data_IF_486242824403
#
_entry.id   IF_486242824403
#
_cell.length_a   1.000
_cell.length_b   1.000
_cell.length_c   1.000
_cell.angle_alpha   90.00
_cell.angle_beta   90.00
_cell.angle_gamma   90.00
#
_symmetry.space_group_name_H-M   'P 1'
#
loop_
_entity.id
_entity.type
_entity.pdbx_description
1 polymer ?
#
# COMPACT_ATOMS: atom_id res chain seq x y z
N UNK A 1 60.07 -3.48 -25.88
CA UNK A 1 59.15 -3.68 -24.55
C UNK A 1 58.29 -1.94 -24.21
N UNK A 2 57.29 -2.02 -25.00
CA UNK A 2 56.60 -0.60 -24.83
C UNK A 2 55.58 -1.20 -24.24
N UNK A 3 55.11 0.04 -23.30
CA UNK A 3 54.21 -0.44 -22.29
C UNK A 3 52.34 -0.87 -22.88
N UNK A 4 51.78 -1.49 -22.43
CA UNK A 4 50.15 -1.81 -23.05
C UNK A 4 49.90 -0.79 -22.28
N UNK A 5 49.20 0.18 -22.47
CA UNK A 5 48.44 0.52 -21.78
C UNK A 5 47.16 -0.78 -21.28
N UNK A 6 46.71 -0.69 -20.14
CA UNK A 6 45.88 -1.20 -19.44
C UNK A 6 44.48 -0.46 -19.51
N UNK A 7 44.05 -0.43 -20.06
CA UNK A 7 42.68 0.15 -20.90
C UNK A 7 41.70 -0.60 -19.72
N UNK A 8 41.49 0.12 -18.18
CA UNK A 8 40.73 -0.52 -17.27
C UNK A 8 39.39 -0.35 -17.82
N UNK A 9 38.99 -2.09 -17.85
CA UNK A 9 37.47 -2.46 -18.52
C UNK A 9 36.65 -1.30 -17.65
N UNK A 10 35.54 -1.12 -18.35
CA UNK A 10 34.49 -0.39 -17.98
C UNK A 10 33.88 -0.98 -16.33
N UNK A 11 33.46 -0.65 -15.25
CA UNK A 11 33.07 -0.95 -14.47
C UNK A 11 31.77 -1.72 -15.38
N UNK A 12 31.36 -2.91 -14.47
CA UNK A 12 29.87 -3.08 -14.86
C UNK A 12 28.86 -2.47 -13.76
N UNK A 13 27.93 -2.39 -14.98
CA UNK A 13 26.61 -1.32 -13.91
C UNK A 13 26.54 -2.37 -12.36
N UNK A 14 26.55 -4.07 -12.50
CA UNK A 14 26.47 -4.68 -11.45
C UNK A 14 27.73 -4.32 -10.12
N UNK A 15 29.10 -4.20 -10.44
CA UNK A 15 30.17 -3.68 -9.70
C UNK A 15 29.85 -2.32 -9.46
N UNK A 16 29.72 -1.44 -10.30
CA UNK A 16 29.74 -0.47 -9.76
C UNK A 16 27.83 -0.06 -8.77
N UNK A 17 27.02 -0.63 -9.34
CA UNK A 17 26.02 -0.60 -7.97
C UNK A 17 26.27 -1.57 -6.60
N UNK A 18 27.32 -2.76 -6.77
CA UNK A 18 27.73 -3.31 -5.85
C UNK A 18 28.57 -2.55 -4.87
N UNK A 19 29.57 -1.46 -5.07
CA UNK A 19 30.06 -0.41 -4.55
C UNK A 19 29.39 0.38 -3.86
N UNK A 20 28.62 1.03 -4.48
CA UNK A 20 27.60 1.72 -4.07
C UNK A 20 26.88 1.64 -3.05
N UNK A 21 26.21 0.41 -3.21
CA UNK A 21 25.58 -0.41 -2.06
C UNK A 21 26.16 -0.30 -0.67
N UNK A 22 27.42 -0.59 -1.18
CA UNK A 22 28.60 -0.66 0.22
C UNK A 22 29.04 0.37 1.10
N UNK A 23 29.22 2.11 -0.11
CA UNK A 23 29.24 2.82 0.35
C UNK A 23 27.88 3.38 0.76
N UNK A 24 26.72 2.79 1.32
CA UNK A 24 25.53 3.43 1.44
C UNK A 24 25.90 3.12 2.69
N UNK A 25 25.87 1.39 2.87
CA UNK A 25 25.70 0.94 3.80
C UNK A 25 26.42 1.32 5.05
N UNK A 26 27.80 1.79 5.17
CA UNK A 26 28.73 2.09 5.46
C UNK A 26 28.90 3.95 5.91
N UNK A 27 28.13 4.51 4.50
CA UNK A 27 27.31 5.60 5.37
C UNK A 27 25.82 6.35 6.18
N UNK A 28 25.26 4.40 6.72
CA UNK A 28 24.16 4.52 7.52
C UNK A 28 24.26 4.03 8.77
N UNK A 29 25.64 2.78 8.60
CA UNK A 29 25.86 2.28 10.19
C UNK A 29 27.14 2.96 10.65
N UNK A 30 27.79 4.05 10.12
CA UNK A 30 28.70 4.99 10.86
C UNK A 30 28.71 5.59 11.94
N UNK A 31 29.43 6.41 12.05
CA UNK A 31 29.34 6.95 13.67
C UNK A 31 29.20 8.38 13.41
N UNK A 32 29.29 9.10 11.92
CA UNK A 32 28.77 10.59 11.86
C UNK A 32 27.47 10.31 10.61
N UNK A 33 26.76 9.56 10.63
CA UNK A 33 25.76 9.19 9.49
C UNK A 33 25.56 10.35 8.51
N UNK A 34 26.19 10.45 7.67
CA UNK A 34 25.94 10.47 6.11
C UNK A 34 25.76 10.36 4.74
N UNK A 35 25.21 10.97 4.08
CA UNK A 35 24.45 10.34 3.10
C UNK A 35 25.22 11.20 1.76
N UNK A 36 25.86 12.10 1.96
CA UNK A 36 26.50 13.19 0.90
C UNK A 36 27.75 12.36 -0.30
N UNK A 37 27.72 11.21 0.15
CA UNK A 37 29.25 10.28 -0.80
C UNK A 37 28.20 9.68 -1.84
N UNK A 38 26.54 9.01 -1.22
CA UNK A 38 26.30 7.82 -1.71
C UNK A 38 25.06 8.78 -2.55
N UNK A 39 24.73 9.70 -2.47
CA UNK A 39 23.25 10.89 -2.73
C UNK A 39 24.19 11.94 -3.54
N UNK A 40 23.07 12.21 -4.50
CA UNK A 40 23.30 13.40 -5.39
C UNK A 40 22.34 14.40 -4.30
N UNK A 41 22.57 15.81 -4.80
CA UNK A 41 22.66 16.98 -3.83
C UNK A 41 20.95 16.98 -4.28
N UNK A 42 20.40 16.53 -5.50
CA UNK A 42 18.82 17.32 -5.72
C UNK A 42 18.25 15.91 -5.65
N UNK A 43 18.86 14.80 -4.69
CA UNK A 43 17.83 13.22 -4.62
C UNK A 43 16.93 13.34 -4.40
N UNK A 44 16.43 12.01 -4.18
CA UNK A 44 14.98 11.78 -3.86
C UNK A 44 15.13 10.61 -3.09
N UNK A 45 14.35 10.34 -1.72
CA UNK A 45 14.07 9.44 -1.12
C UNK A 45 12.55 9.36 -0.78
N UNK A 46 11.72 8.09 -1.30
CA UNK A 46 10.81 8.02 -1.14
C UNK A 46 10.51 6.51 -0.38
N UNK A 47 10.09 7.03 0.93
CA UNK A 47 9.88 5.77 1.82
C UNK A 47 8.12 5.64 1.88
N UNK A 48 8.60 4.13 1.77
CA UNK A 48 6.69 2.92 2.01
C UNK A 48 7.18 2.24 3.07
N UNK A 49 6.84 2.26 4.38
CA UNK A 49 6.90 1.68 5.29
C UNK A 49 7.95 1.07 5.69
N UNK A 50 9.08 1.61 5.37
CA UNK A 50 9.92 0.85 5.36
C UNK A 50 11.53 1.07 6.81
N UNK A 51 11.20 2.49 6.96
CA UNK A 51 11.84 2.94 7.53
C UNK A 51 11.19 3.56 8.99
N UNK A 52 9.66 4.23 8.60
CA UNK A 52 8.72 4.67 9.10
C UNK A 52 7.09 4.38 9.04
N UNK A 53 6.27 4.89 9.46
CA UNK A 53 5.13 4.03 9.02
C UNK A 53 4.11 4.90 8.59
N UNK A 54 4.92 5.32 8.03
CA UNK A 54 3.76 6.96 7.06
C UNK A 54 4.56 6.40 5.67
N UNK A 55 4.02 7.25 4.33
CA UNK A 55 4.37 7.23 3.32
C UNK A 55 4.99 8.46 3.61
N UNK A 56 6.35 8.50 2.62
CA UNK A 56 7.03 10.19 2.58
C UNK A 56 8.17 10.28 1.30
N UNK A 57 8.22 11.31 0.86
CA UNK A 57 8.50 11.84 -0.15
C UNK A 57 9.59 12.55 -0.01
N UNK A 58 10.79 12.67 0.41
CA UNK A 58 11.84 13.58 0.75
C UNK A 58 12.63 13.75 -0.89
N UNK A 59 12.73 15.71 -0.57
CA UNK A 59 14.18 16.29 -1.79
C UNK A 59 15.36 16.61 -1.27
N UNK A 60 16.33 16.14 -1.61
CA UNK A 60 17.24 16.48 -1.37
C UNK A 60 18.28 16.42 -0.74
N UNK A 61 19.68 16.00 -0.73
CA UNK A 61 20.45 15.21 0.23
C UNK A 61 20.52 15.77 2.01
N UNK A 62 20.32 16.69 1.88
CA UNK A 62 20.21 17.99 3.29
C UNK A 62 18.85 17.37 4.28
N UNK A 63 17.91 17.29 3.58
CA UNK A 63 16.44 17.18 3.83
C UNK A 63 16.38 15.42 4.45
N UNK A 64 16.78 14.56 3.38
CA UNK A 64 16.97 13.19 3.06
C UNK A 64 18.44 12.69 4.93
N UNK A 65 19.01 13.53 4.86
CA UNK A 65 19.84 13.03 5.94
C UNK A 65 19.27 13.66 7.12
N UNK A 66 19.19 14.73 7.07
CA UNK A 66 18.25 15.12 8.52
C UNK A 66 17.30 14.35 8.65
N UNK A 67 16.37 14.21 8.13
CA UNK A 67 15.22 12.93 8.25
C UNK A 67 15.49 11.88 8.94
N UNK A 68 16.42 11.30 8.24
CA UNK A 68 16.49 9.76 8.32
C UNK A 68 17.66 9.48 9.41
N UNK A 69 18.37 10.37 9.99
CA UNK A 69 19.23 10.31 11.70
C UNK A 69 18.57 9.78 12.76
N UNK A 70 17.33 9.81 12.97
CA UNK A 70 16.23 9.29 13.84
C UNK A 70 16.12 7.76 13.05
N UNK A 71 14.92 7.72 12.11
CA UNK A 71 14.52 6.53 11.59
C UNK A 71 15.53 5.21 11.69
N UNK A 72 16.85 5.26 11.29
CA UNK A 72 18.05 4.50 11.01
C UNK A 72 18.09 4.13 12.08
N UNK A 73 18.74 5.02 12.58
CA UNK A 73 19.13 4.51 14.57
C UNK A 73 18.26 3.49 15.03
N UNK A 74 16.67 3.47 14.84
CA UNK A 74 15.64 3.25 15.42
C UNK A 74 15.19 1.54 14.77
N UNK A 75 14.88 2.01 13.24
CA UNK A 75 14.59 0.38 12.77
C UNK A 75 15.89 -0.57 12.43
N UNK A 76 16.89 0.00 12.51
CA UNK A 76 18.11 -0.92 12.42
C UNK A 76 19.07 -1.98 11.20
N UNK A 77 18.94 -1.18 10.49
CA UNK A 77 18.68 -1.57 8.63
C UNK A 77 19.94 -2.34 8.88
N UNK A 78 19.85 -3.73 8.45
CA UNK A 78 20.69 -4.74 8.01
C UNK A 78 20.29 -5.29 7.07
N UNK A 79 21.78 -6.80 6.75
CA UNK A 79 21.50 -7.68 5.43
C UNK A 79 21.28 -7.17 4.19
N UNK A 80 21.96 -6.04 3.86
CA UNK A 80 21.78 -5.48 2.51
C UNK A 80 22.47 -6.42 1.66
N UNK A 81 21.53 -6.87 0.37
CA UNK A 81 21.63 -7.45 -1.05
C UNK A 81 21.36 -6.97 -2.41
N UNK A 82 22.26 -6.50 -3.05
CA UNK A 82 21.99 -6.31 -4.36
C UNK A 82 20.99 -7.46 -4.90
N UNK A 83 19.73 -7.28 -5.30
CA UNK A 83 19.50 -8.29 -6.34
C UNK A 83 19.80 -8.21 -7.98
N UNK A 84 20.10 -9.57 -8.62
CA UNK A 84 19.97 -9.70 -9.92
C UNK A 84 19.34 -8.42 -10.84
N UNK A 85 19.61 -8.88 -12.30
CA UNK A 85 18.97 -7.93 -13.01
C UNK A 85 18.82 -6.13 -13.30
N UNK A 86 20.53 -5.70 -12.69
CA UNK A 86 20.75 -4.32 -12.59
C UNK A 86 20.78 -4.10 -13.90
N UNK A 87 20.05 -2.72 -14.34
CA UNK A 87 19.77 -1.90 -15.81
C UNK A 87 21.12 -1.07 -15.58
N UNK A 88 21.59 -0.96 -16.78
CA UNK A 88 22.18 0.20 -16.89
C UNK A 88 21.33 0.83 -18.52
N UNK A 89 20.58 2.20 -18.62
CA UNK A 89 20.03 2.78 -19.23
C UNK A 89 20.22 3.83 -19.77
N UNK A 90 20.55 4.03 -21.04
CA UNK A 90 20.39 5.60 -21.44
C UNK A 90 19.77 6.16 -21.94
N UNK A 91 18.84 6.94 -21.22
CA UNK A 91 18.15 8.31 -21.23
C UNK A 91 18.43 9.15 -22.24
N UNK A 92 19.62 9.23 -22.28
CA UNK A 92 20.05 10.59 -23.64
C UNK A 92 21.26 10.02 -24.26
N UNK A 93 21.98 10.80 -24.85
CA UNK A 93 23.47 10.17 -25.55
C UNK A 93 24.42 11.06 -24.14
N UNK A 94 23.74 11.83 -23.59
CA UNK A 94 24.89 12.49 -22.25
C UNK A 94 24.31 12.20 -20.68
N UNK A 95 23.12 11.25 -20.82
CA UNK A 95 22.71 11.01 -19.56
C UNK A 95 22.43 9.47 -19.41
N UNK A 96 22.98 9.14 -18.59
CA UNK A 96 22.99 7.04 -18.21
C UNK A 96 22.49 7.01 -17.14
N UNK A 97 21.77 6.17 -16.70
CA UNK A 97 21.49 6.00 -15.44
C UNK A 97 21.66 3.89 -14.89
N UNK A 98 22.05 3.76 -13.80
CA UNK A 98 22.05 2.67 -13.75
C UNK A 98 20.53 1.91 -12.60
N UNK A 99 19.81 1.25 -12.83
CA UNK A 99 18.92 1.21 -11.65
C UNK A 99 19.40 -0.37 -11.21
N UNK A 100 18.48 -0.95 -9.88
CA UNK A 100 18.68 -1.65 -9.30
C UNK A 100 18.24 -2.17 -8.04
N UNK A 101 17.57 -3.22 -7.63
CA UNK A 101 16.75 -3.56 -6.73
C UNK A 101 17.76 -3.92 -5.43
N UNK A 102 17.56 -3.79 -4.40
CA UNK A 102 18.40 -4.43 -3.02
C UNK A 102 17.44 -4.80 -2.10
N UNK A 103 17.61 -5.88 -1.48
CA UNK A 103 17.10 -6.18 -0.15
C UNK A 103 17.28 -6.06 0.98
N UNK A 104 16.86 -5.95 2.09
CA UNK A 104 17.19 -5.59 3.10
C UNK A 104 16.37 -5.97 4.54
N UNK A 105 16.73 -5.84 5.67
CA UNK A 105 15.65 -6.15 6.66
C UNK A 105 15.97 -5.31 8.00
N UNK A 106 14.84 -4.80 8.50
CA UNK A 106 14.95 -4.26 9.46
C UNK A 106 14.32 -4.59 10.72
N UNK A 107 14.32 -4.54 11.99
CA UNK A 107 13.91 -5.20 13.15
C UNK A 107 12.66 -6.14 13.32
N UNK A 108 11.62 -4.96 12.12
CA UNK A 108 10.44 -5.74 11.93
C UNK A 108 9.74 -6.47 11.16
N UNK A 109 10.59 -5.54 9.89
CA UNK A 109 10.50 -6.12 8.36
C UNK A 109 11.50 -6.61 7.30
N UNK A 110 10.74 -7.79 6.36
CA UNK A 110 11.94 -7.84 5.33
C UNK A 110 11.32 -6.40 4.31
N UNK A 111 12.31 -6.03 3.66
CA UNK A 111 11.86 -5.30 2.71
C UNK A 111 12.69 -4.77 1.15
N UNK A 112 12.74 -4.05 0.65
CA UNK A 112 13.15 -3.64 -0.49
C UNK A 112 13.38 -2.31 -1.01
N UNK A 113 14.00 -2.11 -2.04
CA UNK A 113 14.85 -0.74 -2.23
C UNK A 113 15.01 -0.42 -3.20
N UNK A 114 14.41 0.23 -4.60
CA UNK A 114 14.53 0.27 -5.98
C UNK A 114 15.57 1.71 -6.31
N UNK A 115 16.89 1.78 -6.37
CA UNK A 115 17.65 3.15 -6.71
C UNK A 115 17.79 3.88 -8.51
N UNK A 116 18.09 4.23 -8.60
CA UNK A 116 18.35 5.08 -9.37
C UNK A 116 19.79 5.54 -9.57
N UNK A 117 20.97 5.47 -9.45
CA UNK A 117 22.24 6.26 -9.52
C UNK A 117 22.52 7.04 -11.18
N UNK A 118 23.09 7.67 -10.86
CA UNK A 118 23.54 8.90 -12.08
C UNK A 118 24.84 8.99 -11.82
N UNK A 119 25.89 9.29 -13.08
CA UNK A 119 27.02 9.64 -12.85
C UNK A 119 27.15 11.04 -12.86
N UNK A 120 28.16 11.77 -11.60
CA UNK A 120 28.18 13.17 -11.43
C UNK A 120 29.15 13.40 -12.30
N UNK A 121 29.47 14.98 -11.69
CA UNK A 121 30.73 15.19 -12.66
C UNK A 121 32.02 15.29 -12.44
N UNK A 122 32.54 14.72 -11.49
CA UNK A 122 33.12 13.80 -10.79
C UNK A 122 33.53 12.29 -11.17
N UNK A 123 32.40 12.10 -12.11
CA UNK A 123 32.84 10.43 -12.61
C UNK A 123 31.99 9.57 -11.64
N UNK A 124 32.21 10.27 -10.41
CA UNK A 124 31.28 9.19 -9.39
C UNK A 124 29.96 8.67 -9.93
N UNK A 125 29.28 7.46 -9.28
CA UNK A 125 28.05 7.34 -9.51
C UNK A 125 27.52 7.65 -7.71
N UNK A 126 26.36 8.21 -8.28
CA UNK A 126 25.45 8.34 -6.58
C UNK A 126 24.31 8.62 -7.02
N UNK A 127 23.32 7.83 -5.90
CA UNK A 127 21.71 7.60 -5.82
C UNK A 127 21.36 9.34 -6.58
N UNK A 128 20.28 9.04 -7.33
CA UNK A 128 19.71 10.56 -7.90
C UNK A 128 18.00 10.00 -7.10
N UNK A 129 18.10 8.84 -7.09
CA UNK A 129 16.45 8.35 -6.36
C UNK A 129 16.62 6.84 -5.78
N UNK A 130 16.17 6.83 -4.82
CA UNK A 130 16.09 5.57 -3.69
C UNK A 130 14.43 5.48 -3.33
N UNK A 131 14.16 4.72 -3.76
CA UNK A 131 12.48 3.89 -3.19
C UNK A 131 12.77 2.69 -2.07
N UNK A 132 12.72 2.94 -0.96
CA UNK A 132 12.07 1.41 0.16
C UNK A 132 11.05 1.56 0.22
N UNK A 133 10.87 0.10 0.61
CA UNK A 133 9.57 -0.43 0.63
C UNK A 133 9.38 -1.90 1.35
N UNK A 134 8.46 -1.43 3.12
CA UNK A 134 7.94 -3.04 3.37
C UNK A 134 7.29 -3.97 2.68
N UNK A 135 8.55 -5.29 2.49
CA UNK A 135 7.45 -6.15 1.28
C UNK A 135 6.58 -6.92 2.91
N UNK A 136 7.22 -7.54 3.62
CA UNK A 136 6.93 -8.33 4.14
C UNK A 136 7.17 -7.94 6.20
N UNK A 137 5.99 -8.34 7.28
CA UNK A 137 6.47 -8.09 8.47
C UNK A 137 7.40 -9.41 8.85
N UNK A 138 8.41 -9.37 9.67
CA UNK A 138 9.16 -10.20 10.14
C UNK A 138 8.55 -10.98 11.47
N UNK A 139 8.40 -12.42 11.46
CA UNK A 139 8.07 -13.45 12.84
C UNK A 139 6.12 -13.57 12.46
N UNK A 140 5.80 -12.76 11.45
CA UNK A 140 4.44 -13.12 11.27
C UNK A 140 3.92 -14.33 10.09
N UNK A 141 3.42 -14.91 10.24
CA UNK A 141 3.11 -16.10 10.06
C UNK A 141 1.39 -16.08 9.29
N UNK A 142 1.52 -16.26 8.05
CA UNK A 142 0.46 -16.16 6.99
C UNK A 142 -0.91 -17.42 7.22
N UNK A 143 -2.24 -17.23 7.84
CA UNK A 143 -3.03 -18.09 8.23
C UNK A 143 -3.81 -18.89 7.01
N UNK A 144 -3.86 -18.23 5.94
CA UNK A 144 -4.70 -18.71 4.39
C UNK A 144 -3.89 -20.08 4.37
N UNK A 145 -2.43 -20.19 4.56
CA UNK A 145 -1.59 -21.35 3.88
C UNK A 145 -1.40 -22.63 5.09
N UNK A 146 -3.40 -22.56 5.27
CA UNK A 146 -3.66 -24.17 5.75
C UNK A 146 -4.51 -24.03 6.96
N UNK A 147 -5.18 -22.93 7.27
CA UNK A 147 -6.10 -22.61 8.03
C UNK A 147 -7.05 -22.12 7.94
N UNK A 148 -8.72 -22.34 8.28
CA UNK A 148 -9.93 -22.12 7.79
C UNK A 148 -10.27 -21.05 8.36
N UNK A 149 -10.48 -19.85 7.94
CA UNK A 149 -11.27 -19.11 7.95
C UNK A 149 -12.24 -18.78 9.67
N UNK A 150 -11.71 -18.09 10.49
CA UNK A 150 -12.24 -17.72 11.70
C UNK A 150 -14.11 -18.05 11.67
N UNK A 151 -14.61 -19.14 11.76
CA UNK A 151 -16.12 -19.49 11.67
C UNK A 151 -16.75 -18.73 12.85
N UNK A 152 -17.64 -17.29 12.67
CA UNK A 152 -18.17 -16.98 13.90
C UNK A 152 -19.66 -15.94 13.34
N UNK A 153 -20.74 -17.34 13.21
CA UNK A 153 -21.60 -16.35 13.62
C UNK A 153 -22.15 -16.16 15.23
N UNK A 154 -21.96 -14.83 15.30
CA UNK A 154 -22.38 -14.43 16.67
C UNK A 154 -24.00 -14.63 16.15
N UNK A 155 -25.04 -14.94 16.91
CA UNK A 155 -26.45 -14.28 17.33
C UNK A 155 -26.38 -13.47 17.59
N UNK A 156 -27.60 -12.34 16.30
CA UNK A 156 -27.51 -11.17 16.49
C UNK A 156 -28.66 -10.82 17.43
N UNK A 157 -28.03 -11.04 18.53
CA UNK A 157 -28.73 -10.33 19.74
C UNK A 157 -27.71 -10.13 20.93
N UNK A 158 -26.89 -10.38 20.78
CA UNK A 158 -25.32 -9.86 21.65
C UNK A 158 -24.77 -8.42 21.28
N UNK A 159 -23.79 -8.14 22.19
CA UNK A 159 -22.74 -7.05 21.70
C UNK A 159 -21.16 -8.15 21.22
N UNK A 160 -20.85 -7.78 20.19
CA UNK A 160 -19.95 -8.65 19.85
C UNK A 160 -18.83 -7.68 19.68
N UNK A 161 -17.63 -8.92 20.08
CA UNK A 161 -16.38 -8.02 20.00
C UNK A 161 -15.49 -9.05 19.00
N UNK A 162 -14.66 -8.15 18.21
CA UNK A 162 -13.67 -8.21 17.06
C UNK A 162 -12.23 -7.34 17.49
N UNK A 163 -11.09 -8.15 17.16
CA UNK A 163 -9.87 -7.20 17.45
C UNK A 163 -9.72 -5.48 16.06
N UNK A 164 -10.52 -5.69 14.94
CA UNK A 164 -10.79 -4.82 14.23
C UNK A 164 -12.17 -4.58 13.34
N UNK A 165 -12.57 -3.44 13.41
CA UNK A 165 -13.84 -3.81 12.54
C UNK A 165 -13.23 -2.54 11.26
N UNK A 166 -14.31 -3.14 10.29
CA UNK A 166 -14.22 -2.04 8.67
C UNK A 166 -15.23 -1.63 8.24
N UNK A 167 -15.28 -0.19 8.16
CA UNK A 167 -16.76 0.33 7.69
C UNK A 167 -16.17 0.60 6.35
N UNK A 168 -17.14 -0.60 5.40
CA UNK A 168 -17.43 -0.01 3.76
C UNK A 168 -16.72 -1.72 3.52
N UNK A 169 -17.94 -2.37 2.42
CA UNK A 169 -16.87 -3.78 1.80
C UNK A 169 -16.55 -3.31 0.51
N UNK A 170 -15.81 -2.19 -0.12
CA UNK A 170 -15.51 -1.85 -0.86
C UNK A 170 -14.00 -2.83 -1.35
N UNK A 171 -13.55 -2.26 -2.28
CA UNK A 171 -12.12 -2.97 -2.85
C UNK A 171 -11.35 -2.76 -1.74
N UNK A 172 -11.41 -1.05 -1.26
CA UNK A 172 -10.07 -1.34 0.42
C UNK A 172 -10.49 -1.82 1.17
N UNK A 173 -11.70 -1.71 1.86
CA UNK A 173 -12.15 -2.54 2.96
C UNK A 173 -11.96 -4.23 2.88
N UNK A 174 -12.66 -4.93 1.86
CA UNK A 174 -12.20 -6.64 1.89
C UNK A 174 -10.99 -6.59 1.27
N UNK A 175 -10.06 -6.06 0.99
CA UNK A 175 -8.13 -6.03 1.00
C UNK A 175 -8.22 -6.55 2.40
N UNK A 176 -8.15 -5.29 2.90
CA UNK A 176 -8.11 -5.19 4.52
C UNK A 176 -8.27 -6.19 5.29
N UNK A 177 -9.55 -6.57 5.37
CA UNK A 177 -10.44 -7.69 5.87
C UNK A 177 -9.38 -9.10 5.96
N UNK A 178 -9.08 -8.94 4.48
CA UNK A 178 -8.28 -10.41 4.04
C UNK A 178 -6.52 -10.29 4.15
N UNK A 179 -5.99 -9.37 4.27
CA UNK A 179 -4.64 -9.43 4.87
C UNK A 179 -4.94 -9.37 6.43
N UNK A 180 -5.73 -8.79 7.55
CA UNK A 180 -5.88 -8.60 8.88
C UNK A 180 -6.52 -10.41 9.46
N UNK A 181 -7.19 -11.02 8.61
CA UNK A 181 -7.74 -12.32 8.80
C UNK A 181 -6.25 -13.16 8.39
N UNK A 182 -5.74 -13.22 7.08
CA UNK A 182 -4.51 -13.96 6.81
C UNK A 182 -3.64 -13.73 7.81
N UNK A 183 -3.19 -12.66 9.05
CA UNK A 183 -2.86 -12.32 10.13
C UNK A 183 -3.32 -12.79 11.42
N UNK A 184 -4.62 -13.69 11.32
CA UNK A 184 -5.29 -14.17 12.33
C UNK A 184 -5.81 -13.09 13.21
N UNK A 185 -6.00 -11.55 12.67
CA UNK A 185 -6.99 -10.87 13.40
C UNK A 185 -7.78 -10.88 13.24
N UNK A 186 -8.82 -11.12 13.78
CA UNK A 186 -10.12 -11.31 14.08
C UNK A 186 -10.87 -9.59 13.43
N UNK A 187 -11.64 -9.88 12.10
CA UNK A 187 -12.08 -8.67 11.50
C UNK A 187 -13.67 -9.16 11.18
N UNK A 188 -14.45 -7.85 11.76
CA UNK A 188 -15.61 -7.72 10.77
C UNK A 188 -15.83 -6.40 10.01
N UNK A 189 -16.30 -6.96 8.73
CA UNK A 189 -16.74 -5.76 7.61
C UNK A 189 -18.18 -5.54 7.88
N UNK A 190 -18.11 -3.89 7.85
CA UNK A 190 -19.81 -3.49 7.89
C UNK A 190 -20.10 -2.83 6.72
N UNK A 191 -21.11 -3.32 6.26
CA UNK A 191 -21.58 -2.51 5.01
C UNK A 191 -22.89 -2.29 5.16
N UNK A 192 -22.86 -1.16 4.17
CA UNK A 192 -24.58 -0.14 3.94
C UNK A 192 -25.22 -0.77 3.23
N UNK A 193 -24.69 -0.88 1.82
CA UNK A 193 -25.67 -1.39 1.05
C UNK A 193 -26.08 -2.90 0.72
N UNK A 194 -27.02 -3.49 0.79
CA UNK A 194 -27.69 -4.82 0.65
C UNK A 194 -27.07 -5.53 0.04
N UNK A 195 -26.07 -5.50 -0.65
CA UNK A 195 -24.93 -6.46 -1.11
C UNK A 195 -23.52 -5.85 -1.92
N UNK A 196 -22.33 -6.71 -1.57
CA UNK A 196 -21.31 -6.14 -1.99
C UNK A 196 -20.88 -5.77 -2.97
N UNK A 197 -19.96 -5.06 -3.35
CA UNK A 197 -19.95 -4.08 -5.05
C UNK A 197 -20.90 -3.61 -5.64
N UNK A 198 -22.38 -3.14 -4.61
CA UNK A 198 -23.04 -2.00 -5.25
C UNK A 198 -23.04 -0.78 -5.46
N UNK A 199 -21.58 -0.27 -4.78
CA UNK A 199 -21.19 1.01 -5.61
C UNK A 199 -20.59 0.84 -6.72
N UNK A 200 -19.80 0.12 -7.62
CA UNK A 200 -19.94 -0.04 -8.56
C UNK A 200 -21.06 -0.53 -9.92
N UNK A 201 -21.97 -1.07 -9.24
CA UNK A 201 -23.62 -1.47 -9.83
C UNK A 201 -24.12 0.37 -9.64
N UNK A 202 -24.55 1.44 -8.82
CA UNK A 202 -24.98 2.59 -8.88
C UNK A 202 -24.21 3.22 -9.50
N UNK A 203 -23.21 2.86 -10.63
CA UNK A 203 -22.91 4.20 -12.18
C UNK A 203 -23.39 3.67 -13.10
N UNK A 204 -22.97 4.29 -14.57
CA UNK A 204 -23.61 3.97 -15.55
C UNK A 204 -22.84 2.47 -15.90
N UNK A 205 -23.95 2.31 -16.97
CA UNK A 205 -23.94 0.81 -17.44
C UNK A 205 -22.69 0.41 -18.05
N UNK A 206 -22.00 1.76 -18.93
CA UNK A 206 -20.70 1.50 -19.72
C UNK A 206 -19.48 1.22 -18.49
N UNK A 207 -19.60 1.29 -17.45
CA UNK A 207 -18.48 1.54 -16.89
C UNK A 207 -17.52 0.44 -16.57
N UNK A 208 -16.15 0.46 -16.75
CA UNK A 208 -15.11 -0.46 -17.06
C UNK A 208 -13.80 -0.02 -16.48
N UNK A 209 -12.88 -0.43 -15.36
CA UNK A 209 -11.78 -0.13 -14.72
C UNK A 209 -10.99 0.61 -16.05
N UNK A 210 -10.23 1.66 -15.74
CA UNK A 210 -9.10 2.63 -16.40
C UNK A 210 -7.96 1.58 -16.32
N UNK A 211 -7.48 1.18 -15.82
CA UNK A 211 -6.37 0.27 -15.39
C UNK A 211 -6.47 -1.33 -16.13
N UNK A 212 -5.58 -1.76 -16.64
CA UNK A 212 -5.55 -3.32 -16.59
C UNK A 212 -6.41 -3.99 -15.85
N UNK A 213 -6.57 -5.55 -16.11
CA UNK A 213 -6.84 -6.43 -15.15
C UNK A 213 -5.76 -7.01 -14.04
N UNK A 214 -4.79 -6.86 -14.88
CA UNK A 214 -3.24 -7.28 -14.17
C UNK A 214 -2.57 -6.38 -13.28
N UNK A 215 -3.27 -5.39 -12.70
CA UNK A 215 -3.14 -4.20 -12.04
C UNK A 215 -4.62 -4.07 -10.46
N UNK A 216 -5.31 -4.88 -10.77
CA UNK A 216 -6.81 -4.67 -10.21
C UNK A 216 -6.45 -5.74 -9.22
N UNK A 217 -5.88 -6.90 -9.23
CA UNK A 217 -5.78 -8.24 -8.32
C UNK A 217 -5.77 -7.61 -6.98
N UNK A 218 -6.85 -8.78 -5.80
CA UNK A 218 -7.02 -8.27 -4.59
C UNK A 218 -5.57 -9.15 -3.63
N UNK A 219 -5.27 -8.94 -2.45
CA UNK A 219 -4.36 -9.88 -2.53
C UNK A 219 -5.13 -11.32 -2.45
N UNK A 220 -4.34 -12.02 -2.40
CA UNK A 220 -4.74 -13.63 -2.77
C UNK A 220 -5.76 -14.24 -3.61
N UNK A 221 -6.44 -13.10 -3.93
CA UNK A 221 -7.37 -13.75 -5.31
C UNK A 221 -7.15 -13.08 -6.48
N UNK A 222 -7.20 -13.88 -8.03
CA UNK A 222 -6.83 -13.42 -8.76
C UNK A 222 -8.50 -12.85 -9.88
N UNK A 223 -8.12 -11.88 -10.48
CA UNK A 223 -9.37 -11.64 -11.53
C UNK A 223 -10.07 -12.87 -12.06
N UNK A 224 -11.09 -13.09 -12.31
CA UNK A 224 -10.96 -14.14 -13.30
C UNK A 224 -10.76 -13.86 -14.61
N UNK A 225 -10.44 -15.37 -15.18
CA UNK A 225 -10.12 -15.11 -16.52
C UNK A 225 -10.83 -14.89 -17.77
N UNK A 226 -12.09 -15.33 -17.30
CA UNK A 226 -13.60 -14.21 -18.44
C UNK A 226 -13.43 -13.13 -18.38
N UNK A 227 -12.51 -11.97 -17.93
CA UNK A 227 -13.23 -10.84 -17.81
C UNK A 227 -11.69 -9.93 -18.76
N UNK A 228 -12.59 -8.97 -19.64
CA UNK A 228 -11.99 -8.58 -20.32
C UNK A 228 -10.84 -7.94 -19.83
N UNK A 229 -9.59 -7.45 -20.96
CA UNK A 229 -8.37 -6.26 -20.20
C UNK A 229 -8.58 -5.40 -19.29
N UNK A 230 -10.25 -4.52 -19.66
CA UNK A 230 -10.73 -3.45 -19.12
C UNK A 230 -12.17 -4.13 -18.17
N UNK A 231 -12.42 -4.21 -17.02
CA UNK A 231 -13.29 -5.14 -16.66
C UNK A 231 -14.36 -4.49 -15.82
N UNK A 232 -15.38 -4.60 -16.55
CA UNK A 232 -16.99 -4.07 -16.45
C UNK A 232 -17.81 -3.81 -15.14
N UNK A 233 -18.14 -3.04 -14.71
CA UNK A 233 -18.70 -2.98 -13.20
C UNK A 233 -19.33 -3.86 -12.63
N UNK A 234 -19.91 -4.57 -13.56
CA UNK A 234 -20.58 -6.01 -13.02
C UNK A 234 -19.47 -6.80 -12.89
N UNK A 235 -19.00 -7.57 -13.69
CA UNK A 235 -17.77 -8.47 -13.57
C UNK A 235 -16.85 -7.52 -12.33
N UNK A 236 -16.64 -6.63 -11.78
CA UNK A 236 -16.12 -6.09 -10.85
C UNK A 236 -17.00 -6.13 -9.47
N UNK A 237 -18.11 -6.12 -9.40
CA UNK A 237 -19.04 -6.22 -8.34
C UNK A 237 -18.95 -7.98 -7.69
N UNK A 238 -19.18 -8.40 -9.11
CA UNK A 238 -19.54 -9.87 -8.82
C UNK A 238 -17.92 -10.70 -8.24
N UNK A 239 -16.93 -10.49 -8.97
CA UNK A 239 -15.54 -10.68 -8.16
C UNK A 239 -15.35 -10.26 -6.76
N UNK A 240 -15.65 -8.75 -6.23
CA UNK A 240 -15.93 -8.23 -5.00
C UNK A 240 -16.95 -9.48 -3.81
N UNK A 241 -17.78 -9.99 -4.21
CA UNK A 241 -18.92 -11.11 -4.05
C UNK A 241 -18.11 -12.43 -4.16
N UNK A 242 -17.49 -12.82 -5.33
CA UNK A 242 -16.55 -13.97 -5.23
C UNK A 242 -15.74 -13.87 -3.85
N UNK A 243 -14.59 -12.71 -3.92
CA UNK A 243 -13.81 -12.70 -3.11
C UNK A 243 -13.78 -12.57 -1.71
N UNK A 244 -15.53 -11.95 -1.07
CA UNK A 244 -15.51 -12.61 0.17
C UNK A 244 -15.90 -13.98 0.96
N UNK A 245 -16.54 -14.75 -0.15
CA UNK A 245 -16.81 -16.04 -0.45
C UNK A 245 -15.83 -16.88 -0.34
N UNK A 246 -14.71 -16.40 -1.30
CA UNK A 246 -13.31 -17.30 -1.44
C UNK A 246 -13.02 -17.93 -0.14
N UNK A 247 -12.58 -16.14 0.45
CA UNK A 247 -11.71 -16.09 1.75
C UNK A 247 -12.35 -16.17 2.76
N UNK A 248 -13.76 -17.09 3.02
CA UNK A 248 -14.59 -16.63 4.07
C UNK A 248 -14.40 -15.06 5.12
N UNK A 249 -14.06 -13.82 4.28
CA UNK A 249 -14.42 -12.95 5.00
C UNK A 249 -16.11 -12.69 5.80
N UNK A 250 -15.81 -12.27 7.33
CA UNK A 250 -17.25 -12.04 8.08
C UNK A 250 -17.74 -10.66 8.08
N UNK A 251 -18.91 -10.74 6.64
CA UNK A 251 -19.26 -9.30 6.23
C UNK A 251 -20.59 -9.01 6.37
N UNK A 252 -21.38 -7.79 7.18
CA UNK A 252 -22.53 -8.14 7.38
C UNK A 252 -22.83 -6.67 6.31
N UNK A 253 -24.28 -7.17 5.36
CA UNK A 253 -24.41 -5.74 4.55
C UNK A 253 -25.57 -5.24 5.45
N UNK A 254 -26.45 -4.09 4.47
CA UNK A 254 -27.33 -3.61 5.02
C UNK A 254 -27.57 -2.97 6.55
N UNK A 255 -26.15 -2.83 6.47
CA UNK A 255 -26.04 -2.39 7.62
C UNK A 255 -25.87 -0.72 7.93
N UNK A 256 -26.72 -0.03 9.21
CA UNK A 256 -26.31 1.01 9.81
C UNK A 256 -25.60 1.43 10.80
N UNK A 257 -24.77 2.48 11.16
CA UNK A 257 -24.18 2.85 12.07
C UNK A 257 -24.79 4.34 12.07
N UNK A 258 -25.23 3.99 13.75
CA UNK A 258 -25.46 5.23 13.99
C UNK A 258 -24.75 6.24 14.81
N UNK A 259 -23.85 5.44 15.42
CA UNK A 259 -22.84 5.94 16.49
C UNK A 259 -21.97 5.38 16.79
N UNK A 260 -20.55 6.20 16.60
CA UNK A 260 -19.28 5.72 16.95
C UNK A 260 -18.33 6.86 17.99
N UNK A 261 -18.04 5.64 19.25
CA UNK A 261 -17.10 6.40 20.08
C UNK A 261 -15.78 5.76 20.81
N UNK A 262 -14.64 6.41 21.00
CA UNK A 262 -13.54 5.96 21.35
C UNK A 262 -13.57 5.83 23.08
N UNK A 263 -12.81 5.16 23.28
CA UNK A 263 -12.58 4.95 24.85
C UNK A 263 -10.81 4.92 24.87
N UNK A 264 -9.95 6.19 25.04
CA UNK A 264 -9.26 6.04 25.14
C UNK A 264 -8.46 5.26 26.71
N UNK A 265 -9.14 5.01 27.86
CA UNK A 265 -8.89 4.19 28.78
C UNK A 265 -8.95 2.89 28.71
N UNK A 266 -9.57 2.47 28.04
CA UNK A 266 -9.47 1.20 27.56
C UNK A 266 -8.88 0.69 26.12
N UNK A 267 -8.73 2.01 25.35
CA UNK A 267 -8.37 1.61 23.96
C UNK A 267 -9.26 0.90 22.93
N UNK A 268 -11.13 0.87 22.84
CA UNK A 268 -11.51 0.72 22.95
C UNK A 268 -12.37 1.40 21.77
N UNK A 269 -12.65 1.18 20.55
CA UNK A 269 -14.16 1.92 19.69
C UNK A 269 -15.39 1.22 20.25
N UNK A 270 -16.55 1.95 20.20
CA UNK A 270 -17.63 1.01 20.68
C UNK A 270 -18.58 1.90 19.60
N UNK A 271 -19.09 0.84 18.79
CA UNK A 271 -19.74 1.19 17.64
C UNK A 271 -21.73 0.88 17.95
N UNK A 272 -22.46 1.33 17.49
CA UNK A 272 -23.90 0.97 17.45
C UNK A 272 -24.74 0.73 16.00
N UNK A 273 -25.08 -0.23 15.91
CA UNK A 273 -25.38 -0.77 15.01
C UNK A 273 -25.99 -1.69 14.68
N UNK A 274 -27.39 -1.41 13.37
CA UNK A 274 -28.48 -2.25 13.22
C UNK A 274 -28.75 -2.93 11.62
N UNK A 275 -29.66 -3.63 11.70
CA UNK A 275 -30.03 -4.25 10.42
C UNK A 275 -31.45 -3.79 10.38
N UNK A 276 -32.08 -3.74 9.18
CA UNK A 276 -33.52 -3.51 8.72
C UNK A 276 -34.20 -4.40 9.21
N UNK A 277 -35.34 -3.77 10.03
CA UNK A 277 -36.12 -4.71 11.19
C UNK A 277 -35.52 -5.51 12.53
N UNK A 278 -34.46 -5.18 12.55
CA UNK A 278 -33.61 -5.47 13.57
C UNK A 278 -33.67 -4.29 15.15
N UNK A 279 -33.04 -4.85 16.15
CA UNK A 279 -32.72 -4.21 17.14
C UNK A 279 -31.19 -4.32 16.70
N UNK A 280 -30.74 -2.42 17.47
CA UNK A 280 -29.68 -2.18 17.27
C UNK A 280 -28.41 -2.89 18.50
N UNK A 281 -27.57 -3.27 17.81
CA UNK A 281 -26.55 -3.79 18.80
C UNK A 281 -25.22 -3.19 19.36
N UNK A 282 -24.44 -3.85 19.82
CA UNK A 282 -23.14 -3.20 20.43
C UNK A 282 -21.87 -3.72 19.56
N UNK A 283 -21.20 -2.78 18.72
CA UNK A 283 -20.02 -3.92 18.36
C UNK A 283 -18.58 -2.97 18.98
N UNK A 284 -17.92 -4.03 19.56
CA UNK A 284 -16.49 -3.25 20.49
C UNK A 284 -15.08 -3.82 19.50
N UNK A 285 -14.28 -3.08 19.00
CA UNK A 285 -13.00 -3.23 18.65
C UNK A 285 -11.63 -2.82 19.15
N UNK A 286 -10.67 -3.10 18.55
CA UNK A 286 -9.28 -2.10 19.24
C UNK A 286 -9.30 -0.65 18.11
N UNK A 287 -9.49 -1.45 17.25
CA UNK A 287 -8.88 -0.79 15.62
C UNK A 287 -10.55 -0.54 14.78
N UNK A 288 -10.56 0.73 14.30
CA UNK A 288 -11.71 1.08 13.71
C UNK A 288 -11.01 1.27 12.32
N UNK A 289 -11.05 1.04 11.01
CA UNK A 289 -10.63 0.65 9.56
C UNK A 289 -12.00 1.55 8.56
N UNK A 290 -11.61 3.01 8.46
CA UNK A 290 -12.87 3.32 7.76
C UNK A 290 -12.58 3.03 5.96
N UNK A 291 -13.22 2.34 5.77
CA UNK A 291 -12.94 1.68 4.09
C UNK A 291 -14.06 2.67 3.17
N UNK A 292 -14.92 3.52 3.31
CA UNK A 292 -15.97 3.84 2.53
C UNK A 292 -15.30 4.71 1.24
N UNK A 293 -14.57 5.16 0.62
CA UNK A 293 -13.96 5.41 -0.65
C UNK A 293 -14.02 7.12 -0.41
N UNK A 294 -13.48 7.47 -1.06
CA UNK A 294 -13.90 9.16 -1.33
C UNK A 294 -15.13 9.52 -1.72
N UNK A 295 -15.52 8.36 -2.61
CA UNK A 295 -16.90 8.73 -3.24
C UNK A 295 -18.32 8.97 -1.86
N UNK A 296 -18.02 8.28 -0.74
CA UNK A 296 -19.32 8.93 -0.06
C UNK A 296 -18.95 10.30 0.83
N UNK A 297 -17.75 11.12 0.55
CA UNK A 297 -18.09 12.50 0.87
C UNK A 297 -18.00 13.19 -0.70
N UNK A 298 -17.80 12.78 -2.17
CA UNK A 298 -17.81 13.60 -3.08
C UNK A 298 -18.28 12.78 -4.33
N UNK A 299 -18.84 11.07 -4.38
CA UNK A 299 -19.05 10.54 -5.73
C UNK A 299 -20.70 10.20 -5.53
N UNK A 300 -21.55 9.87 -4.52
CA UNK A 300 -22.63 9.91 -3.82
C UNK A 300 -23.62 10.92 -3.79
N UNK A 301 -23.00 11.85 -3.07
CA UNK A 301 -23.30 13.56 -3.38
C UNK A 301 -22.34 14.52 -4.31
N UNK A 302 -23.17 14.50 -5.48
CA UNK A 302 -22.11 15.13 -6.50
C UNK A 302 -22.07 16.53 -6.17
N UNK A 303 -20.78 16.83 -6.73
CA UNK A 303 -20.79 18.05 -6.35
C UNK A 303 -21.47 18.90 -7.41
N UNK A 304 -22.02 19.67 -7.14
CA UNK A 304 -22.82 20.68 -7.88
C UNK A 304 -22.95 22.13 -7.48
N UNK A 305 -21.60 22.73 -8.67
CA UNK A 305 -21.17 23.81 -8.30
C UNK A 305 -22.83 24.98 -8.61
N UNK A 306 -22.45 25.88 -7.68
CA UNK A 306 -23.51 26.96 -8.10
C UNK A 306 -23.06 27.96 -9.40
N UNK A 307 -24.28 27.85 -10.10
CA UNK A 307 -23.70 28.47 -11.94
C UNK A 307 -24.53 29.91 -11.98
N UNK A 308 -24.32 31.05 -11.79
CA UNK A 308 -25.15 32.05 -11.79
C UNK A 308 -26.02 31.68 -13.02
N UNK A 309 -27.49 32.15 -12.79
CA UNK A 309 -28.19 32.09 -14.17
C UNK A 309 -29.07 30.60 -14.48
N UNK A 310 -28.52 29.82 -13.88
CA UNK A 310 -29.01 28.38 -13.47
C UNK A 310 -30.55 27.97 -13.17
N UNK A 311 -31.49 28.46 -14.18
CA UNK A 311 -32.81 28.05 -14.51
C UNK A 311 -32.55 26.46 -13.64
N UNK A 312 -32.96 25.63 -13.10
CA UNK A 312 -33.46 24.46 -12.90
C UNK A 312 -34.05 23.71 -14.40
N UNK A 313 -34.14 23.63 -15.14
CA UNK A 313 -34.64 23.34 -16.43
C UNK A 313 -35.55 22.07 -15.84
N UNK A 314 -36.73 22.08 -16.32
CA UNK A 314 -37.65 20.89 -16.31
C UNK A 314 -37.19 19.63 -16.51
N UNK A 315 -36.27 19.91 -17.66
CA UNK A 315 -36.35 18.09 -18.31
C UNK A 315 -34.60 17.12 -17.28
N UNK A 316 -34.89 16.17 -17.03
CA UNK A 316 -33.98 15.20 -16.89
C UNK A 316 -32.90 15.51 -17.90
N UNK A 317 -31.43 16.00 -17.04
CA UNK A 317 -30.29 16.25 -17.26
C UNK A 317 -29.27 15.48 -16.73
#
# INVERSE_FOLDING_TARGET
MSGIDTFSVPLSAEAISSAWLAAFVSDISGPSFTLKRSFTNDSYWRDVLAFTPDFRTLHSVSKIQHFFSVPVALVQPSQFRLLPGVRHRHISPTKTFIQGIVQFHTVIAQCSGVFTLTQTKDSSWKAWSFVTMMDRLSGVVDCFDGHMPLCRPAEWNTAMEYTAVVVGAGQCGLSVAACLENLGISTLVLERSGRIGNSWLFRYDSLETNTPKAFNHLPFVEFPERSGKYTPCRDVADYLEDYQRTLGLHVLTSVSISAASYDASSSTWTLSVSLPGQASITVMARYMIVAIGIGTMGGALPFMPSIPGKVRKQYPV
#
